data_IF_959951387591
#
_entry.id   IF_959951387591
#
_cell.length_a   1.000
_cell.length_b   1.000
_cell.length_c   1.000
_cell.angle_alpha   90.00
_cell.angle_beta   90.00
_cell.angle_gamma   90.00
#
_symmetry.space_group_name_H-M   'P 1'
#
loop_
_entity.id
_entity.type
_entity.pdbx_description
1 polymer ?
#
# COMPACT_ATOMS: atom_id res chain seq x y z
N UNK A 1 -25.97 -2.76 8.90
CA UNK A 1 -24.71 -2.93 8.89
C UNK A 1 -24.14 -2.38 7.72
N UNK A 2 -23.46 -1.40 7.33
CA UNK A 2 -23.54 -0.32 6.20
C UNK A 2 -22.36 -1.00 5.57
N UNK A 3 -22.13 -1.87 4.21
CA UNK A 3 -21.74 -2.34 3.48
C UNK A 3 -20.87 -0.40 2.93
N UNK A 4 -19.71 -0.50 3.64
CA UNK A 4 -18.77 0.90 3.30
C UNK A 4 -18.60 0.32 1.80
N UNK A 5 -18.72 0.61 0.66
CA UNK A 5 -17.87 1.21 -0.38
C UNK A 5 -16.69 1.09 -0.74
N UNK A 6 -16.71 -0.13 -1.36
CA UNK A 6 -15.24 -0.68 -2.28
C UNK A 6 -14.77 0.89 -2.64
N UNK A 7 -14.35 1.84 -2.02
CA UNK A 7 -13.65 3.43 -2.36
C UNK A 7 -11.88 3.04 -2.32
N UNK A 8 -11.46 3.38 -3.13
CA UNK A 8 -9.92 2.80 -2.55
C UNK A 8 -9.16 4.45 -1.77
N UNK A 9 -8.65 3.62 -0.76
CA UNK A 9 -8.70 4.59 0.26
C UNK A 9 -7.69 5.83 -0.19
N UNK A 10 -7.98 6.92 -0.21
CA UNK A 10 -7.29 8.16 -0.97
C UNK A 10 -5.64 8.26 -0.16
N UNK A 11 -5.64 8.12 1.01
CA UNK A 11 -4.10 8.22 1.66
C UNK A 11 -3.08 6.36 1.16
N UNK A 12 -3.79 5.79 0.93
CA UNK A 12 -3.16 4.48 0.28
C UNK A 12 -2.67 5.02 -0.82
N UNK A 13 -4.12 4.96 -1.91
CA UNK A 13 -3.18 5.14 -3.33
C UNK A 13 -2.51 6.72 -3.39
N UNK A 14 -1.89 7.48 -2.81
CA UNK A 14 -1.30 8.61 -2.23
C UNK A 14 -0.06 7.77 -2.05
N UNK A 15 0.46 6.92 -1.06
CA UNK A 15 1.37 6.40 -0.68
C UNK A 15 1.81 5.23 -1.85
N UNK A 16 1.10 4.01 -2.20
CA UNK A 16 1.82 3.77 -3.65
C UNK A 16 2.22 4.42 -4.56
N UNK A 17 1.67 5.69 -4.77
CA UNK A 17 2.27 6.70 -5.66
C UNK A 17 3.44 7.46 -5.46
N UNK A 18 3.28 7.60 -3.90
CA UNK A 18 4.57 8.06 -3.05
C UNK A 18 6.21 7.17 -3.38
N UNK A 19 5.61 6.00 -3.73
CA UNK A 19 7.00 4.71 -3.11
C UNK A 19 7.72 5.25 -4.31
N UNK A 20 9.17 4.84 -4.74
CA UNK A 20 9.75 4.79 -5.80
C UNK A 20 9.71 3.86 -6.49
N UNK A 21 10.60 3.85 -7.45
CA UNK A 21 10.04 3.12 -8.82
C UNK A 21 10.41 1.57 -8.34
N UNK A 22 11.73 1.03 -7.37
CA UNK A 22 11.99 0.08 -7.04
C UNK A 22 11.08 -0.61 -6.49
N UNK A 23 10.71 0.10 -5.34
CA UNK A 23 9.51 -0.71 -4.55
C UNK A 23 7.96 -0.89 -5.20
N UNK A 24 7.72 0.11 -6.52
CA UNK A 24 6.31 -0.40 -7.22
C UNK A 24 6.76 -0.97 -7.54
N UNK A 25 8.04 -1.62 -8.30
CA UNK A 25 8.46 -2.94 -9.40
C UNK A 25 8.12 -4.33 -8.32
N UNK A 26 8.62 -4.39 -7.21
CA UNK A 26 8.17 -5.15 -6.47
C UNK A 26 6.46 -5.37 -5.87
N UNK A 27 6.12 -4.64 -6.16
CA UNK A 27 4.57 -4.44 -5.46
C UNK A 27 3.98 -4.88 -6.87
N UNK A 28 3.25 -6.02 -6.53
CA UNK A 28 1.95 -6.68 -7.63
C UNK A 28 0.47 -5.92 -7.52
N UNK A 29 0.06 -5.41 -8.81
CA UNK A 29 -1.36 -4.95 -9.04
C UNK A 29 -2.05 -5.59 -8.11
N UNK A 30 -2.28 -6.55 -7.40
CA UNK A 30 -3.08 -7.55 -6.82
C UNK A 30 -3.03 -6.87 -5.29
N UNK A 31 -1.20 -7.00 -4.87
CA UNK A 31 -1.43 -6.25 -3.57
C UNK A 31 -1.57 -4.59 -3.60
N UNK A 32 -1.02 -3.96 -4.41
CA UNK A 32 -1.93 -2.63 -4.89
C UNK A 32 -3.23 -1.88 -4.69
N UNK A 33 -4.24 -3.11 -5.38
CA UNK A 33 -5.76 -2.88 -5.18
C UNK A 33 -5.82 -3.81 -4.08
N UNK A 34 -5.46 -5.08 -3.28
CA UNK A 34 -5.72 -4.91 -1.98
C UNK A 34 -5.40 -3.95 -0.86
N UNK A 35 -4.71 -3.26 -0.74
CA UNK A 35 -3.80 -2.61 0.04
C UNK A 35 -5.05 -1.02 -0.22
N UNK A 36 -5.29 -0.93 -1.49
CA UNK A 36 -6.27 0.33 -1.82
C UNK A 36 -7.81 0.22 -1.22
N UNK A 37 -8.34 -1.42 -1.37
CA UNK A 37 -9.59 -1.68 -1.02
C UNK A 37 -9.75 -2.20 0.34
N UNK A 38 -8.92 -3.26 0.70
CA UNK A 38 -8.97 -3.57 2.55
C UNK A 38 -9.03 -2.69 2.99
N UNK A 39 -9.10 -3.13 4.67
CA UNK A 39 -9.30 -1.73 5.64
C UNK A 39 -7.85 -2.68 6.04
N UNK A 40 -7.09 -3.88 5.82
CA UNK A 40 -5.80 -4.19 6.14
C UNK A 40 -4.86 -4.09 4.98
N UNK A 41 -3.56 -3.39 5.38
CA UNK A 41 -2.16 -3.59 4.53
C UNK A 41 -1.94 -5.21 4.61
N UNK A 42 -1.81 -5.99 3.63
CA UNK A 42 -1.40 -7.18 3.39
C UNK A 42 0.20 -7.53 3.80
N UNK A 43 0.58 -8.52 4.85
CA UNK A 43 1.60 -8.51 5.58
C UNK A 43 2.46 -8.43 3.76
N UNK A 44 2.67 -9.38 2.80
CA UNK A 44 3.47 -9.43 1.70
C UNK A 44 3.65 -7.69 1.44
N UNK A 45 2.93 -6.91 1.54
CA UNK A 45 3.27 -5.58 0.51
C UNK A 45 3.89 -4.91 1.72
N UNK A 46 3.57 -5.39 2.91
CA UNK A 46 4.10 -3.87 3.86
C UNK A 46 5.64 -5.08 4.43
N UNK A 47 5.99 -5.99 3.81
CA UNK A 47 7.49 -6.32 4.50
C UNK A 47 8.41 -5.96 2.95
N UNK A 48 7.47 -5.97 2.05
CA UNK A 48 8.58 -4.95 0.40
C UNK A 48 8.34 -3.48 1.14
N UNK A 49 7.72 -2.80 1.24
CA UNK A 49 7.71 -1.48 1.58
C UNK A 49 8.53 -0.90 2.76
N UNK A 50 8.38 -2.39 4.31
CA UNK A 50 8.63 -2.07 5.10
C UNK A 50 10.19 -1.36 5.45
N UNK A 51 10.80 -2.18 4.69
CA UNK A 51 12.50 -1.54 4.61
C UNK A 51 12.51 0.30 4.01
N UNK A 52 12.08 0.61 3.29
CA UNK A 52 11.71 1.47 3.16
C UNK A 52 10.94 2.98 3.58
N UNK A 53 10.00 2.22 4.74
CA UNK A 53 9.39 2.63 5.73
C UNK A 53 10.83 3.68 6.78
N UNK A 54 11.23 2.58 7.03
CA UNK A 54 12.64 2.46 8.13
C UNK A 54 13.67 3.41 7.75
N UNK A 55 14.09 4.18 6.49
CA UNK A 55 14.89 4.87 6.17
C UNK A 55 14.40 6.25 6.18
N UNK A 56 13.60 6.44 6.89
CA UNK A 56 13.40 8.43 7.15
C UNK A 56 13.69 8.71 8.53
N UNK A 57 14.18 7.76 9.97
CA UNK A 57 14.82 8.30 10.64
C UNK A 57 16.29 8.40 10.76
N UNK A 58 16.65 9.73 10.10
CA UNK A 58 17.98 10.56 10.51
C UNK A 58 17.98 12.12 10.31
#
# INVERSE_FOLDING_TARGET
>A
MTEQKKRPDPAKVAFLRSLPADIKASITGEEAEQFMFSTEIPESLYEKIKDFLIETDE
#
